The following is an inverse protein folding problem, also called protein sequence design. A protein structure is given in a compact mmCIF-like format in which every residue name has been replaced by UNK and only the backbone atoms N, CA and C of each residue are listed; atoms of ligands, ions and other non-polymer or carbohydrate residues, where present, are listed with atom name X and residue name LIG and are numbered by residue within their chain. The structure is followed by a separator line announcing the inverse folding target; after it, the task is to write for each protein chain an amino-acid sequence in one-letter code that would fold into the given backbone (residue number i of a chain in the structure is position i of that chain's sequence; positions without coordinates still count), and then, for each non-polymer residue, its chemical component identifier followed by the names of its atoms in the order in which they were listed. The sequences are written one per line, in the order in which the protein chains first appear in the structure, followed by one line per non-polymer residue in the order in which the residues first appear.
data_IF_908843400289
#
_entry.id   IF_908843400289
#
_cell.length_a   1.000
_cell.length_b   1.000
_cell.length_c   1.000
_cell.angle_alpha   90.00
_cell.angle_beta   90.00
_cell.angle_gamma   90.00
#
_symmetry.space_group_name_H-M   'P 1'
#
loop_
_entity.id
_entity.type
_entity.pdbx_description
1 polymer ?
#
# COMPACT_ATOMS: atom_id res chain seq x y z
N UNK A 1 1.99 -45.49 51.87
CA UNK A 1 2.17 -44.99 51.01
C UNK A 1 1.47 -43.61 50.09
N UNK A 2 2.20 -42.77 50.38
CA UNK A 2 1.95 -41.44 49.82
C UNK A 2 1.81 -41.20 48.25
N UNK A 3 0.53 -40.73 47.67
CA UNK A 3 0.67 -40.43 46.21
C UNK A 3 0.81 -39.07 46.19
N UNK A 4 1.67 -38.47 45.55
CA UNK A 4 1.89 -37.27 45.11
C UNK A 4 1.14 -36.90 43.75
N UNK A 5 0.14 -36.05 44.31
CA UNK A 5 -0.81 -35.18 43.25
C UNK A 5 0.54 -34.07 41.93
N UNK A 6 0.43 -34.41 40.69
CA UNK A 6 1.38 -33.63 40.09
C UNK A 6 0.36 -31.92 39.75
N UNK A 7 0.81 -31.15 39.91
CA UNK A 7 0.27 -29.82 39.52
C UNK A 7 -0.56 -29.80 38.30
N UNK A 8 -1.84 -29.83 37.65
CA UNK A 8 -2.14 -29.63 36.39
C UNK A 8 -2.18 -28.60 36.36
N UNK A 9 -1.42 -29.09 34.60
CA UNK A 9 -0.98 -27.97 34.10
C UNK A 9 -1.19 -26.31 33.51
N UNK A 10 -0.64 -25.62 33.47
CA UNK A 10 -0.52 -24.17 32.89
C UNK A 10 -2.13 -24.07 32.18
N UNK A 11 -3.48 -23.23 32.80
CA UNK A 11 -4.44 -23.07 31.72
C UNK A 11 -3.83 -22.30 30.60
N UNK A 12 -4.16 -22.99 29.28
CA UNK A 12 -4.28 -22.34 28.28
C UNK A 12 -5.14 -21.23 27.95
N UNK A 13 -4.75 -19.69 27.98
CA UNK A 13 -5.49 -18.79 27.30
C UNK A 13 -5.47 -18.92 25.92
N UNK A 14 -6.95 -19.01 26.11
CA UNK A 14 -7.80 -19.00 24.63
C UNK A 14 -7.40 -17.14 24.56
N UNK A 15 -6.75 -17.04 23.90
CA UNK A 15 -6.73 -15.75 23.21
C UNK A 15 -7.44 -16.19 21.82
N UNK A 16 -8.58 -14.92 22.24
CA UNK A 16 -9.58 -14.83 20.70
C UNK A 16 -9.04 -14.47 19.32
N UNK A 17 -8.91 -15.33 18.28
CA UNK A 17 -8.60 -15.66 17.27
C UNK A 17 -8.24 -14.16 16.08
N UNK A 18 -8.93 -13.18 16.74
CA UNK A 18 -8.66 -12.15 16.15
C UNK A 18 -7.49 -11.09 15.85
N UNK A 19 -7.16 -10.71 17.28
CA UNK A 19 -6.59 -9.88 17.75
C UNK A 19 -5.03 -10.29 17.08
N UNK A 20 -4.65 -12.04 17.29
CA UNK A 20 -2.78 -12.20 16.80
C UNK A 20 -3.07 -11.96 15.28
N UNK A 21 -4.41 -12.68 14.38
CA UNK A 21 -4.70 -12.67 12.77
C UNK A 21 -4.31 -11.13 12.83
N UNK A 22 -4.69 -10.27 13.07
CA UNK A 22 -4.01 -8.50 12.49
C UNK A 22 -2.66 -8.31 13.22
N UNK A 23 -2.22 -8.62 13.89
CA UNK A 23 -0.95 -8.23 14.39
C UNK A 23 -0.02 -8.97 13.21
N UNK A 24 -0.24 -10.40 13.22
CA UNK A 24 0.64 -10.86 12.19
C UNK A 24 0.76 -10.06 10.76
N UNK A 25 -0.41 -10.20 10.72
CA UNK A 25 -0.88 -9.58 9.16
C UNK A 25 -0.04 -7.92 9.23
N UNK A 26 -0.23 -7.23 10.02
CA UNK A 26 0.29 -5.70 9.97
C UNK A 26 1.91 -6.14 10.21
N UNK A 27 2.83 -6.97 10.88
CA UNK A 27 3.87 -7.03 11.58
C UNK A 27 4.51 -7.37 9.87
N UNK A 28 4.04 -8.74 9.76
CA UNK A 28 4.16 -9.01 8.25
C UNK A 28 4.35 -8.23 7.19
N UNK A 29 3.42 -7.14 6.73
CA UNK A 29 3.47 -6.52 5.64
C UNK A 29 4.48 -5.66 5.92
N UNK A 30 5.00 -4.76 6.99
CA UNK A 30 6.00 -3.89 7.36
C UNK A 30 7.77 -4.86 7.01
N UNK A 31 7.66 -5.82 7.17
CA UNK A 31 8.80 -6.80 7.09
C UNK A 31 9.14 -6.96 5.58
N UNK A 32 8.09 -7.42 4.80
CA UNK A 32 8.06 -7.52 3.11
C UNK A 32 8.47 -6.30 2.51
N UNK A 33 7.47 -5.20 3.03
CA UNK A 33 7.93 -3.84 2.83
C UNK A 33 9.64 -3.81 2.72
N UNK A 34 10.16 -3.71 3.78
CA UNK A 34 11.53 -3.29 4.49
C UNK A 34 12.49 -4.39 3.61
N UNK A 35 12.04 -6.06 3.66
CA UNK A 35 12.90 -6.47 3.26
C UNK A 35 12.73 -7.27 1.90
N UNK A 36 11.68 -6.77 1.13
CA UNK A 36 11.34 -8.01 0.15
C UNK A 36 10.87 -8.92 0.47
N UNK A 37 10.04 -9.90 -0.46
CA UNK A 37 9.50 -11.32 -0.09
C UNK A 37 10.38 -12.32 -0.14
N UNK A 38 11.50 -12.83 -0.81
CA UNK A 38 12.68 -13.56 -0.51
C UNK A 38 13.36 -14.00 0.97
N UNK A 39 13.63 -12.30 1.76
CA UNK A 39 14.18 -12.13 2.74
C UNK A 39 13.56 -12.55 3.93
N UNK A 40 11.96 -12.64 4.32
CA UNK A 40 11.36 -12.66 4.95
C UNK A 40 10.62 -14.52 5.21
N UNK A 41 11.12 -14.98 6.51
CA UNK A 41 10.93 -16.34 6.61
C UNK A 41 9.34 -16.08 7.69
N UNK A 42 8.59 -17.33 7.70
CA UNK A 42 7.62 -17.54 8.73
C UNK A 42 8.51 -17.47 10.11
N UNK A 43 9.21 -17.59 10.34
CA UNK A 43 9.91 -17.46 11.31
C UNK A 43 9.99 -16.55 12.05
N UNK A 44 10.89 -15.16 11.15
CA UNK A 44 11.11 -14.22 11.42
C UNK A 44 9.92 -13.54 11.71
N UNK A 45 8.81 -13.54 11.16
CA UNK A 45 7.47 -13.28 11.23
C UNK A 45 6.85 -13.33 12.67
N UNK A 46 7.02 -14.90 13.18
CA UNK A 46 6.59 -15.45 14.43
C UNK A 46 7.38 -14.46 15.50
N UNK A 47 9.03 -14.43 15.07
CA UNK A 47 9.36 -13.77 16.45
C UNK A 47 9.62 -12.58 16.10
N UNK A 48 9.20 -11.71 15.39
CA UNK A 48 8.57 -10.08 15.35
C UNK A 48 7.29 -10.01 15.91
N UNK A 49 6.17 -11.14 15.68
CA UNK A 49 5.42 -11.06 16.37
C UNK A 49 5.23 -11.39 17.91
N UNK A 50 6.12 -11.74 18.18
CA UNK A 50 6.12 -12.41 19.75
C UNK A 50 5.09 -13.41 19.68
N UNK A 51 5.08 -14.24 18.64
CA UNK A 51 4.25 -15.71 18.72
C UNK A 51 4.34 -16.72 18.40
N UNK A 52 4.02 -17.92 18.71
CA UNK A 52 5.15 -19.71 18.30
C UNK A 52 4.66 -19.72 16.64
N UNK A 53 5.52 -20.51 16.06
CA UNK A 53 5.77 -20.50 14.78
C UNK A 53 4.51 -21.42 14.30
N UNK A 54 4.27 -22.36 15.36
CA UNK A 54 2.59 -22.76 14.99
C UNK A 54 1.77 -22.33 15.29
N UNK A 55 1.28 -20.96 15.55
CA UNK A 55 0.27 -20.07 15.80
C UNK A 55 0.60 -19.18 14.66
N UNK A 56 1.41 -18.64 14.10
CA UNK A 56 1.73 -18.22 12.61
C UNK A 56 0.96 -19.25 11.24
N UNK A 57 1.41 -20.38 11.59
CA UNK A 57 1.11 -21.82 10.48
C UNK A 57 -0.19 -21.84 10.87
N UNK A 58 -0.98 -21.82 11.76
CA UNK A 58 -2.47 -21.41 12.25
C UNK A 58 -3.22 -20.81 11.41
N UNK A 59 -2.67 -19.85 11.11
CA UNK A 59 -3.64 -18.32 10.19
C UNK A 59 -3.03 -18.45 8.74
N UNK A 60 -1.98 -19.24 8.38
CA UNK A 60 -1.29 -19.08 7.13
C UNK A 60 -0.64 -20.34 7.27
N UNK A 61 -0.65 -20.86 5.98
CA UNK A 61 -0.28 -22.16 5.49
C UNK A 61 1.25 -22.19 4.91
N UNK A 62 1.43 -21.35 4.31
CA UNK A 62 2.34 -20.59 3.46
C UNK A 62 2.89 -19.15 3.86
N UNK A 63 4.01 -19.12 3.35
CA UNK A 63 4.31 -17.75 3.55
C UNK A 63 3.69 -16.78 2.30
N UNK A 64 3.96 -17.00 1.02
CA UNK A 64 2.71 -16.51 -0.01
C UNK A 64 1.27 -16.50 0.51
N UNK A 65 0.99 -17.23 0.80
CA UNK A 65 -0.57 -16.57 1.20
C UNK A 65 -0.28 -15.66 2.41
N UNK A 66 0.45 -15.73 3.38
CA UNK A 66 0.59 -14.07 4.20
C UNK A 66 1.48 -13.04 3.46
N UNK A 67 1.99 -13.18 2.54
CA UNK A 67 2.45 -12.30 1.66
C UNK A 67 1.49 -11.27 0.97
N UNK A 68 0.61 -12.48 0.28
CA UNK A 68 -0.63 -12.22 -0.79
C UNK A 68 -1.63 -11.26 0.04
N UNK A 69 -1.65 -11.70 1.37
CA UNK A 69 -2.93 -11.22 1.81
C UNK A 69 -2.62 -9.97 2.44
N UNK A 70 -0.96 -9.70 2.99
CA UNK A 70 -0.57 -8.77 3.37
C UNK A 70 -0.48 -7.29 2.13
N UNK A 71 -0.09 -8.09 1.10
CA UNK A 71 0.09 -6.87 0.62
C UNK A 71 -1.54 -6.47 -0.19
N UNK A 72 -2.48 -7.45 -0.31
CA UNK A 72 -3.96 -6.91 -0.62
C UNK A 72 -4.75 -6.27 0.19
N UNK A 73 -4.46 -6.59 1.76
CA UNK A 73 -4.98 -5.37 3.00
C UNK A 73 -4.26 -4.01 2.57
N UNK A 74 -3.07 -4.18 2.99
CA UNK A 74 -1.86 -2.46 2.42
C UNK A 74 -2.87 -1.80 0.95
N UNK A 75 -2.82 -2.43 -0.07
CA UNK A 75 -4.03 -2.00 -1.12
C UNK A 75 -5.22 -1.34 -1.07
N UNK A 76 -5.64 -2.19 -0.33
CA UNK A 76 -6.88 -1.83 0.59
C UNK A 76 -6.66 -0.83 1.68
N UNK A 77 -6.17 -0.37 2.16
CA UNK A 77 -5.80 0.76 3.17
C UNK A 77 -5.22 1.61 2.67
N UNK A 78 -4.12 1.75 1.68
CA UNK A 78 -4.29 3.00 0.62
C UNK A 78 -5.27 3.37 -0.67
N UNK A 79 -6.07 2.72 -0.99
CA UNK A 79 -7.39 2.96 -1.57
C UNK A 79 -8.59 3.59 -0.72
N UNK A 80 -8.53 3.37 0.49
CA UNK A 80 -9.10 4.26 1.62
C UNK A 80 -8.50 5.75 1.60
N UNK A 81 -7.27 5.77 1.92
CA UNK A 81 -6.59 7.09 2.11
C UNK A 81 -6.68 7.85 1.37
N UNK A 82 -6.70 7.13 -0.18
CA UNK A 82 -6.90 7.78 -1.97
C UNK A 82 -8.31 8.10 -1.58
N UNK A 83 -9.19 7.37 -1.31
CA UNK A 83 -11.01 7.67 -1.52
C UNK A 83 -11.26 9.34 -0.38
N UNK A 84 -10.69 8.58 0.84
CA UNK A 84 -10.71 9.95 1.84
C UNK A 84 -10.21 11.01 1.28
N UNK A 85 -9.11 11.43 0.54
CA UNK A 85 -8.79 12.57 -0.09
C UNK A 85 -9.39 13.32 -1.33
N UNK A 86 -9.67 12.19 -2.42
CA UNK A 86 -10.68 12.51 -3.36
C UNK A 86 -12.05 12.53 -3.27
N UNK A 87 -12.77 12.54 -1.84
CA UNK A 87 -14.14 12.56 -1.83
C UNK A 87 -14.46 13.90 -0.91
N UNK A 88 -13.19 14.74 -1.01
CA UNK A 88 -13.87 16.08 -0.31
C UNK A 88 -14.06 17.17 -1.11
N UNK A 89 -15.02 18.11 -0.19
CA UNK A 89 -15.62 18.88 -0.96
C UNK A 89 -14.69 20.37 -1.63
N UNK A 90 -13.05 20.20 -1.79
CA UNK A 90 -12.21 21.26 -2.50
C UNK A 90 -12.21 20.88 -4.27
N UNK A 91 -11.35 21.79 -4.71
CA UNK A 91 -11.58 21.53 -6.11
C UNK A 91 -10.40 20.66 -6.07
N UNK A 92 -10.58 19.96 -7.62
CA UNK A 92 -9.83 18.46 -7.76
C UNK A 92 -8.59 18.92 -7.64
N UNK A 93 -8.09 19.79 -8.16
CA UNK A 93 -6.82 20.38 -8.34
C UNK A 93 -5.73 20.20 -6.56
N UNK A 94 -6.53 20.69 -5.63
CA UNK A 94 -5.92 20.74 -4.69
C UNK A 94 -6.42 19.22 -3.71
N UNK A 95 -7.11 18.55 -4.42
CA UNK A 95 -7.11 17.18 -3.72
C UNK A 95 -5.74 16.40 -4.42
N UNK A 96 -5.71 16.23 -5.40
CA UNK A 96 -4.25 15.88 -6.21
C UNK A 96 -3.06 16.42 -5.58
N UNK A 97 -2.99 17.67 -4.63
CA UNK A 97 -2.12 18.35 -4.10
C UNK A 97 -2.03 17.70 -2.81
N UNK A 98 -3.25 17.45 -1.98
CA UNK A 98 -3.21 16.48 -0.58
C UNK A 98 -2.63 14.92 -1.37
N UNK A 99 -3.47 14.45 -2.48
CA UNK A 99 -2.64 12.88 -2.48
C UNK A 99 -1.00 13.16 -2.83
N UNK A 100 -0.38 13.79 -3.93
CA UNK A 100 0.93 13.88 -4.31
C UNK A 100 1.53 14.11 -2.56
N UNK A 101 1.64 15.04 -1.94
CA UNK A 101 1.41 15.09 -0.78
C UNK A 101 1.85 13.87 0.22
N UNK A 102 0.42 13.76 0.41
CA UNK A 102 0.38 11.98 1.12
C UNK A 102 1.58 11.01 0.18
N UNK A 103 1.63 11.04 -1.26
CA UNK A 103 2.31 9.63 -1.61
C UNK A 103 3.81 10.43 -1.28
N UNK A 104 4.28 11.25 -1.41
CA UNK A 104 5.71 11.96 -1.15
C UNK A 104 6.22 11.79 -0.14
N UNK A 105 5.07 12.03 0.89
CA UNK A 105 5.67 11.36 2.74
C UNK A 105 5.62 10.01 3.03
N UNK A 106 4.83 9.57 2.47
CA UNK A 106 5.70 7.85 2.66
C UNK A 106 6.83 8.00 2.79
N UNK A 107 6.93 7.50 3.77
CA UNK A 107 8.22 6.92 4.40
C UNK A 107 9.27 5.67 3.86
N UNK A 108 8.14 5.11 3.20
CA UNK A 108 8.01 3.35 2.23
C UNK A 108 7.66 3.87 1.04
N UNK A 109 8.77 3.24 0.14
CA UNK A 109 8.60 3.37 -1.22
C UNK A 109 7.76 2.05 -1.54
N UNK A 110 6.63 2.68 -1.58
CA UNK A 110 5.40 1.43 -2.02
C UNK A 110 5.63 1.02 -3.87
N UNK A 111 6.69 0.19 -4.19
CA UNK A 111 7.21 0.24 -5.12
C UNK A 111 6.34 -1.24 -5.59
N UNK A 112 4.97 -1.33 -5.81
CA UNK A 112 4.00 -2.42 -5.49
C UNK A 112 3.96 -3.25 -6.94
N UNK A 113 5.01 -2.53 -8.34
CA UNK A 113 5.97 -3.70 -9.32
C UNK A 113 6.56 -3.96 -8.78
N UNK A 114 7.88 -3.73 -8.33
CA UNK A 114 8.48 -4.60 -7.16
C UNK A 114 8.21 -5.68 -6.49
N UNK A 115 7.22 -5.26 -5.93
CA UNK A 115 6.71 -6.66 -5.17
C UNK A 115 5.99 -7.86 -5.61
N UNK A 116 5.12 -6.97 -6.71
CA UNK A 116 4.51 -8.75 -7.60
C UNK A 116 5.45 -8.62 -8.84
N UNK A 117 6.82 -8.65 -9.41
CA UNK A 117 7.82 -8.66 -9.81
C UNK A 117 8.36 -9.95 -8.73
N UNK A 118 9.04 -9.70 -7.44
CA UNK A 118 9.63 -10.47 -6.84
C UNK A 118 9.17 -11.79 -6.56
N UNK A 119 7.56 -11.48 -6.14
CA UNK A 119 6.80 -12.52 -5.73
C UNK A 119 6.10 -13.82 -7.03
N UNK A 120 6.48 -13.49 -8.24
CA UNK A 120 5.67 -13.55 -9.41
C UNK A 120 5.78 -15.14 -9.66
N UNK A 121 7.01 -15.49 -9.23
CA UNK A 121 7.93 -16.77 -9.10
C UNK A 121 7.47 -18.26 -8.12
N UNK A 122 6.67 -17.44 -6.62
CA UNK A 122 6.20 -18.20 -5.78
C UNK A 122 5.03 -18.29 -5.38
N UNK A 123 4.51 -17.54 -6.33
CA UNK A 123 2.62 -17.34 -6.10
C UNK A 123 2.40 -18.09 -6.84
N UNK A 124 1.06 -18.59 -6.93
CA UNK A 124 -0.22 -19.07 -7.86
C UNK A 124 -0.29 -18.11 -8.54
N UNK A 125 -1.27 -18.28 -9.32
CA UNK A 125 -1.76 -17.42 -10.19
C UNK A 125 -3.10 -17.00 -9.75
N UNK A 126 -3.65 -17.74 -8.67
CA UNK A 126 -4.93 -17.27 -7.92
C UNK A 126 -4.70 -16.02 -7.37
N UNK A 127 -3.09 -16.16 -6.28
CA UNK A 127 -2.75 -14.97 -5.60
C UNK A 127 -2.50 -13.65 -6.15
N UNK A 128 -1.96 -14.09 -7.13
CA UNK A 128 -1.71 -13.12 -8.17
C UNK A 128 -2.41 -12.52 -8.64
N UNK A 129 -3.80 -13.10 -9.23
CA UNK A 129 -5.17 -12.32 -9.68
C UNK A 129 -5.62 -11.24 -8.42
N UNK A 130 -5.63 -11.95 -7.12
CA UNK A 130 -6.11 -11.43 -6.17
C UNK A 130 -5.21 -10.24 -5.49
N UNK A 131 -3.95 -10.14 -5.82
CA UNK A 131 -2.84 -9.05 -5.65
C UNK A 131 -3.27 -8.07 -6.87
N UNK A 132 -3.59 -8.24 -8.16
CA UNK A 132 -3.56 -7.46 -9.76
C UNK A 132 -5.21 -6.99 -9.47
N UNK A 133 -6.31 -7.79 -8.95
CA UNK A 133 -7.29 -6.77 -8.48
C UNK A 133 -8.02 -6.05 -7.70
N UNK A 134 -6.96 -6.42 -6.35
CA UNK A 134 -6.98 -4.88 -5.21
C UNK A 134 -5.41 -3.91 -6.12
N UNK A 135 -4.88 -4.38 -6.73
CA UNK A 135 -4.35 -2.96 -7.10
C UNK A 135 -5.32 -2.32 -8.25
N UNK A 136 -5.83 -2.76 -9.17
CA UNK A 136 -6.71 -1.96 -10.11
C UNK A 136 -7.99 -1.47 -9.36
N UNK A 137 -8.80 -1.70 -7.95
CA UNK A 137 -9.51 -1.01 -7.28
C UNK A 137 -8.99 -0.04 -6.90
N UNK A 138 -7.41 -0.10 -6.23
CA UNK A 138 -6.86 1.21 -5.88
C UNK A 138 -6.90 1.95 -6.75
N UNK A 139 -6.53 1.97 -8.10
CA UNK A 139 -6.38 3.30 -9.44
C UNK A 139 -7.44 3.30 -9.33
N UNK A 140 -8.72 2.76 -9.77
CA UNK A 140 -9.96 3.24 -9.74
C UNK A 140 -10.68 4.28 -8.77
N UNK A 141 -10.35 4.50 -7.64
CA UNK A 141 -10.79 5.49 -7.15
C UNK A 141 -10.10 6.79 -7.68
N UNK A 142 -8.88 6.79 -8.17
CA UNK A 142 -8.26 8.37 -8.76
C UNK A 142 -9.04 8.09 -10.21
N UNK A 143 -9.34 7.39 -11.17
CA UNK A 143 -9.78 7.12 -12.11
C UNK A 143 -11.57 8.00 -11.80
N UNK A 144 -12.34 7.33 -10.98
CA UNK A 144 -13.61 7.86 -10.76
C UNK A 144 -13.42 9.40 -10.44
N UNK A 145 -12.64 9.89 -9.41
CA UNK A 145 -11.90 10.86 -9.40
C UNK A 145 -12.01 12.51 -10.72
N UNK A 146 -11.02 11.59 -11.28
CA UNK A 146 -10.97 12.19 -12.68
C UNK A 146 -12.18 12.21 -13.38
N UNK A 147 -12.90 11.38 -13.44
CA UNK A 147 -14.43 11.20 -14.35
C UNK A 147 -15.20 12.78 -13.66
N UNK A 148 -15.74 12.12 -12.64
CA UNK A 148 -16.18 13.26 -11.61
C UNK A 148 -15.97 14.79 -11.80
N UNK A 149 -14.46 15.15 -11.83
CA UNK A 149 -14.17 16.74 -12.77
C UNK A 149 -13.80 16.71 -14.01
N UNK A 150 -14.15 15.90 -14.89
CA UNK A 150 -14.57 15.95 -16.24
C UNK A 150 -15.76 16.39 -15.99
N UNK A 151 -16.90 15.94 -15.50
CA UNK A 151 -18.33 15.92 -15.55
C UNK A 151 -18.43 17.38 -15.34
N UNK A 152 -17.90 17.70 -13.97
CA UNK A 152 -18.13 19.19 -13.80
C UNK A 152 -17.39 20.32 -14.28
N UNK A 153 -16.83 19.64 -15.64
CA UNK A 153 -16.15 20.91 -16.38
C UNK A 153 -14.52 21.13 -15.57
N UNK A 154 -14.39 20.75 -14.70
CA UNK A 154 -12.97 21.10 -13.90
C UNK A 154 -11.98 20.59 -14.35
N UNK A 155 -11.57 19.89 -15.45
CA UNK A 155 -10.70 19.41 -16.08
C UNK A 155 -11.41 19.03 -17.73
N UNK A 156 -10.73 19.09 -18.79
CA UNK A 156 -10.91 19.04 -20.29
C UNK A 156 -11.86 16.97 -20.38
N UNK A 157 -12.55 16.75 -21.03
CA UNK A 157 -12.75 15.52 -21.32
C UNK A 157 -11.51 14.48 -21.54
N UNK A 158 -11.14 13.46 -21.61
CA UNK A 158 -10.38 12.81 -21.86
C UNK A 158 -10.57 11.57 -21.23
N UNK A 159 -9.55 10.22 -21.27
CA UNK A 159 -9.26 8.64 -21.08
C UNK A 159 -9.29 8.66 -19.87
N UNK A 160 -9.72 8.96 -18.22
CA UNK A 160 -9.72 9.07 -17.21
C UNK A 160 -8.83 7.97 -16.64
N UNK A 161 -9.14 6.50 -17.52
CA UNK A 161 -7.47 5.27 -16.97
C UNK A 161 -6.46 6.49 -16.68
N UNK A 162 -6.46 6.81 -18.75
CA UNK A 162 -5.27 7.37 -19.18
C UNK A 162 -4.37 8.24 -18.10
N UNK A 163 -5.25 9.32 -17.88
CA UNK A 163 -4.76 10.58 -17.04
C UNK A 163 -4.58 10.31 -15.46
N UNK A 164 -5.20 9.02 -15.02
CA UNK A 164 -4.62 8.50 -13.75
C UNK A 164 -3.58 8.14 -13.68
N UNK A 165 -3.22 7.05 -14.60
CA UNK A 165 -1.76 6.72 -14.72
C UNK A 165 -0.75 7.17 -15.00
N UNK A 166 -0.89 8.20 -15.67
CA UNK A 166 0.06 9.69 -16.21
C UNK A 166 0.18 10.81 -14.89
N UNK A 167 -0.86 10.64 -13.75
CA UNK A 167 -0.69 10.96 -12.42
C UNK A 167 0.00 10.32 -11.96
N UNK A 168 0.38 8.86 -11.55
CA UNK A 168 1.15 7.87 -11.02
C UNK A 168 2.56 7.92 -11.70
N UNK A 169 2.18 8.22 -12.33
CA UNK A 169 4.21 7.99 -13.44
C UNK A 169 4.60 9.18 -12.61
N UNK A 170 3.89 10.79 -13.09
CA UNK A 170 4.59 11.86 -12.61
C UNK A 170 5.18 11.59 -10.93
N UNK A 171 4.20 11.23 -10.30
CA UNK A 171 4.45 11.08 -8.63
C UNK A 171 5.73 9.95 -8.28
N UNK A 172 6.28 8.70 -9.20
CA UNK A 172 7.11 7.67 -9.18
C UNK A 172 8.42 8.59 -9.44
N UNK A 173 7.95 9.48 -10.43
CA UNK A 173 9.49 10.45 -10.76
C UNK A 173 10.25 11.34 -9.90
N UNK A 174 8.65 11.63 -9.13
CA UNK A 174 9.02 12.62 -7.95
C UNK A 174 9.84 12.13 -6.97
N UNK A 175 9.03 10.70 -6.31
CA UNK A 175 9.51 10.00 -5.35
C UNK A 175 11.23 9.31 -5.55
N UNK A 176 11.16 9.27 -6.87
CA UNK A 176 12.45 8.52 -7.04
C UNK A 176 13.60 9.47 -7.31
N UNK A 177 13.17 10.54 -7.05
CA UNK A 177 14.40 11.83 -7.76
C UNK A 177 15.47 11.73 -6.36
N UNK A 178 16.76 11.66 -6.55
CA UNK A 178 17.63 11.96 -5.89
C UNK A 178 17.59 12.92 -4.55
N UNK A 179 17.91 12.57 -3.71
CA UNK A 179 17.65 13.07 -2.40
C UNK A 179 18.48 14.60 -2.53
N UNK A 180 20.07 14.38 -2.74
CA UNK A 180 20.38 15.87 -3.24
C UNK A 180 19.99 16.87 -4.09
N UNK A 181 19.64 16.49 -5.48
CA UNK A 181 18.78 17.20 -6.64
C UNK A 181 17.05 17.76 -5.53
N UNK A 182 16.82 17.19 -4.85
CA UNK A 182 15.67 17.65 -4.58
C UNK A 182 16.18 18.75 -3.43
N UNK A 183 16.90 18.71 -2.49
CA UNK A 183 17.29 19.63 -1.86
C UNK A 183 17.86 20.69 -2.09
N UNK A 184 18.58 20.95 -3.51
CA UNK A 184 18.95 21.98 -4.35
C UNK A 184 17.94 22.59 -5.46
N UNK A 185 16.93 21.72 -5.71
CA UNK A 185 16.01 22.28 -6.70
C UNK A 185 14.76 23.50 -5.84
N UNK A 186 14.23 22.57 -5.07
CA UNK A 186 13.08 23.09 -4.68
C UNK A 186 13.04 23.18 -3.10
N UNK A 187 12.61 24.50 -2.09
CA UNK A 187 12.45 24.92 -1.62
C UNK A 187 11.82 24.49 -0.72
N UNK A 188 10.87 23.23 -0.69
CA UNK A 188 10.68 22.29 0.56
C UNK A 188 10.07 20.93 0.00
N UNK A 189 9.41 20.40 0.56
CA UNK A 189 8.22 19.10 -0.01
C UNK A 189 6.71 19.57 -0.86
N UNK A 190 6.22 20.90 -0.23
CA UNK A 190 4.65 21.17 -0.63
C UNK A 190 5.67 22.45 -1.78
N UNK A 191 6.95 22.98 -2.42
CA UNK A 191 7.67 23.31 -3.43
C UNK A 191 7.31 22.59 -4.48
N UNK A 192 7.86 20.95 -4.15
CA UNK A 192 7.87 19.59 -5.46
C UNK A 192 6.76 19.59 -5.51
N UNK A 193 5.70 18.99 -4.59
CA UNK A 193 4.24 18.56 -5.25
C UNK A 193 3.56 19.69 -5.57
N UNK A 194 3.88 20.97 -5.66
CA UNK A 194 3.10 22.58 -6.02
C UNK A 194 3.38 21.97 -8.00
N UNK A 195 4.59 21.64 -7.85
CA UNK A 195 5.69 21.85 -9.09
C UNK A 195 4.71 20.45 -10.17
N UNK A 196 5.16 19.20 -9.14
CA UNK A 196 4.56 18.45 -10.21
C UNK A 196 2.89 18.26 -10.35
N UNK A 197 2.36 19.03 -9.66
CA UNK A 197 0.84 18.87 -9.65
C UNK A 197 0.30 19.93 -10.90
N UNK A 198 1.49 21.24 -10.94
CA UNK A 198 1.28 22.05 -11.58
C UNK A 198 1.21 21.23 -13.25
N UNK A 199 2.28 20.70 -13.68
CA UNK A 199 2.70 20.19 -14.57
C UNK A 199 2.03 19.04 -15.36
N UNK A 200 1.67 18.11 -14.41
CA UNK A 200 0.18 17.46 -14.33
C UNK A 200 -1.05 18.41 -14.80
N UNK A 201 -1.31 19.35 -14.37
CA UNK A 201 -2.64 20.08 -14.58
C UNK A 201 -2.35 20.66 -15.79
N UNK A 202 -1.61 21.63 -16.66
CA UNK A 202 -0.96 22.10 -17.89
C UNK A 202 -1.21 20.62 -18.65
N UNK A 203 -0.68 19.59 -18.30
CA UNK A 203 -0.59 18.35 -19.36
C UNK A 203 -2.22 18.48 -19.64
N UNK A 204 -3.31 18.19 -18.91
CA UNK A 204 -4.61 18.56 -18.96
C UNK A 204 -5.33 19.16 -19.80
N UNK A 205 -4.83 20.73 -19.67
CA UNK A 205 -5.33 21.39 -20.19
C UNK A 205 -4.88 21.76 -21.56
N UNK A 206 -4.87 21.63 -22.58
CA UNK A 206 -4.87 21.29 -24.66
C UNK A 206 -5.05 22.50 -25.07
N UNK A 207 -4.26 23.62 -24.12
CA UNK A 207 -4.86 25.08 -25.07
C UNK A 207 -3.42 25.48 -26.03
N UNK A 208 -3.59 24.71 -27.06
CA UNK A 208 -3.11 25.44 -28.21
C UNK A 208 -3.97 26.12 -28.69
#
# INVERSE_FOLDING_TARGET
MQRTQRPLGRPRKVHEGKPTKDTILNLATGMFLEKGYPSVSMDDVAQKCNVTKATVYYYYKTKAELFTDAMVQLMVRIKQQIADILSTNKPLKTQLFELAKSYLQATVDININSFMKEAKTSLSNEQLQLMEEAEDKMYEVLEHALRRAMIKEEIPQSNPRLAALMFIAVLTVGNNMDFTYKEETFSSLDDLVAQIVNLYWSGLDNNS
#
